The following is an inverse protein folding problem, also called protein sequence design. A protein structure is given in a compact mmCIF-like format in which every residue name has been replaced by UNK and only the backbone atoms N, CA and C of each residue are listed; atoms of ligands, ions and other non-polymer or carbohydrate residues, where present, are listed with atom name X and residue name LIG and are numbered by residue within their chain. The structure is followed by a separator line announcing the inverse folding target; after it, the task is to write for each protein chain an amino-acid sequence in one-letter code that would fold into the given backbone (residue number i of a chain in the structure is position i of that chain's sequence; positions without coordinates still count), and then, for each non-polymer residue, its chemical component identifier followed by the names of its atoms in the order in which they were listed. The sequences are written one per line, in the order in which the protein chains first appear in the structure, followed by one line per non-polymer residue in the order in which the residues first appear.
data_IF_787255017295
#
_entry.id   IF_787255017295
#
_cell.length_a   1.000
_cell.length_b   1.000
_cell.length_c   1.000
_cell.angle_alpha   90.00
_cell.angle_beta   90.00
_cell.angle_gamma   90.00
#
_symmetry.space_group_name_H-M   'P 1'
#
loop_
_entity.id
_entity.type
_entity.pdbx_description
1 polymer ?
#
# COMPACT_ATOMS: atom_id res chain seq x y z
N UNK A 1 -17.18 -4.21 -3.86
CA UNK A 1 -16.12 -2.95 -4.39
C UNK A 1 -14.93 -3.81 -4.26
N UNK A 2 -14.49 -4.24 -2.66
CA UNK A 2 -13.55 -5.04 -2.40
C UNK A 2 -12.63 -6.08 -3.38
N UNK A 3 -13.86 -7.10 -3.88
CA UNK A 3 -12.82 -7.90 -4.76
C UNK A 3 -12.21 -6.95 -6.09
N UNK A 4 -12.93 -5.89 -6.19
CA UNK A 4 -12.18 -5.17 -7.44
C UNK A 4 -10.81 -4.47 -7.06
N UNK A 5 -11.11 -3.85 -6.50
CA UNK A 5 -9.77 -3.46 -5.13
C UNK A 5 -8.42 -4.73 -4.92
N UNK A 6 -8.71 -5.50 -4.02
CA UNK A 6 -8.03 -6.96 -4.30
C UNK A 6 -7.17 -7.21 -5.56
N UNK A 7 -8.21 -7.63 -6.37
CA UNK A 7 -7.71 -7.70 -7.76
C UNK A 7 -6.51 -6.27 -8.17
N UNK A 8 -6.74 -5.30 -8.09
CA UNK A 8 -5.98 -4.49 -8.87
C UNK A 8 -5.04 -4.08 -7.61
N UNK A 9 -4.53 -4.52 -6.66
CA UNK A 9 -3.94 -4.17 -5.66
C UNK A 9 -2.52 -4.98 -6.06
N UNK A 10 -1.95 -4.47 -7.49
CA UNK A 10 -0.77 -5.06 -8.04
C UNK A 10 0.35 -4.54 -7.94
N UNK A 11 1.88 -4.64 -7.97
CA UNK A 11 3.03 -3.78 -7.60
C UNK A 11 2.60 -2.73 -9.14
N UNK A 12 2.02 -3.28 -10.07
CA UNK A 12 2.15 -2.28 -11.09
C UNK A 12 1.28 -0.97 -11.40
N UNK A 13 0.25 -1.60 -10.50
CA UNK A 13 -0.82 -0.19 -10.46
C UNK A 13 -0.54 0.49 -9.35
N UNK A 14 0.34 0.22 -8.12
CA UNK A 14 0.67 1.06 -7.01
C UNK A 14 1.71 1.95 -7.43
N UNK A 15 2.45 1.57 -8.66
CA UNK A 15 3.64 2.37 -9.02
C UNK A 15 3.15 3.51 -10.06
N UNK A 16 1.84 3.38 -10.74
CA UNK A 16 1.67 3.71 -11.87
C UNK A 16 2.07 3.69 -13.29
N UNK A 17 2.82 1.88 -13.13
CA UNK A 17 3.21 1.74 -14.26
C UNK A 17 2.04 0.95 -15.32
N UNK A 18 0.94 0.42 -14.55
CA UNK A 18 -0.57 0.09 -15.37
C UNK A 18 -1.56 0.93 -15.53
N UNK A 19 -1.87 0.87 -16.78
CA UNK A 19 -2.42 2.12 -17.32
C UNK A 19 -3.98 1.36 -17.82
N UNK A 20 -5.05 2.21 -17.82
CA UNK A 20 -5.83 1.45 -19.16
C UNK A 20 -7.38 0.62 -19.12
N UNK A 21 -7.68 0.33 -19.67
CA UNK A 21 -8.94 -0.30 -18.91
C UNK A 21 -8.79 -2.02 -18.96
N UNK A 22 -10.11 -2.32 -17.75
CA UNK A 22 -9.85 -3.71 -17.46
C UNK A 22 -11.52 -4.47 -17.38
N UNK A 23 -11.42 -5.39 -17.83
CA UNK A 23 -12.69 -6.11 -18.48
C UNK A 23 -13.03 -7.81 -17.61
N UNK A 24 -12.56 -7.55 -16.33
CA UNK A 24 -12.99 -8.97 -15.49
C UNK A 24 -14.22 -9.61 -15.37
N UNK A 25 -14.31 -10.44 -15.88
CA UNK A 25 -14.95 -11.67 -15.91
C UNK A 25 -15.33 -11.91 -13.91
N UNK A 26 -16.76 -11.50 -14.11
CA UNK A 26 -16.79 -11.95 -12.81
C UNK A 26 -17.41 -13.59 -12.30
N UNK A 27 -16.04 -14.36 -11.43
CA UNK A 27 -15.67 -16.12 -11.11
C UNK A 27 -16.86 -16.30 -10.45
N UNK A 28 -16.99 -17.78 -10.41
CA UNK A 28 -18.32 -18.61 -9.11
C UNK A 28 -17.41 -17.86 -7.55
N UNK A 29 -16.14 -18.10 -7.32
CA UNK A 29 -15.33 -17.85 -6.37
C UNK A 29 -15.66 -16.28 -5.78
N UNK A 30 -15.76 -15.66 -6.90
CA UNK A 30 -15.98 -14.14 -6.61
C UNK A 30 -17.74 -13.86 -5.89
N UNK A 31 -19.01 -14.73 -6.62
CA UNK A 31 -19.99 -14.80 -6.25
C UNK A 31 -20.10 -15.35 -5.09
N UNK A 32 -19.20 -16.42 -4.48
CA UNK A 32 -19.32 -17.45 -3.39
C UNK A 32 -18.98 -16.40 -1.81
N UNK A 33 -17.77 -15.92 -2.63
CA UNK A 33 -16.89 -15.09 -1.17
C UNK A 33 -17.49 -13.80 -1.26
N UNK A 34 -18.75 -13.11 -1.90
CA UNK A 34 -19.69 -11.56 -1.44
C UNK A 34 -20.93 -12.33 -1.74
N UNK A 35 -21.37 -12.93 -2.44
CA UNK A 35 -22.75 -13.09 -2.27
C UNK A 35 -23.04 -12.64 -3.76
N UNK A 36 -24.26 -13.03 -4.49
CA UNK A 36 -24.65 -12.97 -5.92
C UNK A 36 -25.37 -11.23 -5.33
N UNK A 37 -26.32 -10.95 -4.30
CA UNK A 37 -27.28 -10.14 -4.29
C UNK A 37 -26.42 -8.77 -4.12
N UNK A 38 -25.23 -9.19 -3.16
CA UNK A 38 -24.21 -7.39 -3.00
C UNK A 38 -22.96 -7.67 -3.79
N UNK A 39 -23.22 -8.78 -4.52
CA UNK A 39 -22.64 -8.00 -6.03
C UNK A 39 -23.01 -7.27 -6.74
N UNK A 40 -24.54 -7.72 -7.03
CA UNK A 40 -25.22 -7.13 -7.56
C UNK A 40 -25.41 -5.50 -7.22
N UNK A 41 -25.95 -5.59 -5.96
CA UNK A 41 -25.68 -3.68 -5.45
C UNK A 41 -24.54 -3.11 -5.50
N UNK A 42 -23.37 -3.41 -5.41
CA UNK A 42 -22.62 -2.86 -5.49
C UNK A 42 -21.91 -2.53 -7.26
N UNK A 43 -21.81 -3.59 -7.77
CA UNK A 43 -22.06 -3.05 -9.02
C UNK A 43 -22.94 -2.17 -9.34
N UNK A 44 -24.01 -1.78 -9.15
CA UNK A 44 -25.04 -0.61 -9.34
C UNK A 44 -24.64 0.42 -8.48
N UNK A 45 -24.53 0.67 -7.91
CA UNK A 45 -23.55 1.59 -6.71
C UNK A 45 -22.49 2.51 -8.15
N UNK A 46 -21.67 1.30 -8.11
CA UNK A 46 -20.17 1.41 -9.01
C UNK A 46 -20.79 2.28 -10.54
N UNK A 47 -21.71 2.07 -10.83
CA UNK A 47 -22.24 2.11 -12.47
C UNK A 47 -22.56 3.27 -11.97
N UNK A 48 -23.68 3.68 -11.29
CA UNK A 48 -24.46 5.07 -10.64
C UNK A 48 -23.29 5.88 -9.92
N UNK A 49 -22.32 5.35 -10.18
CA UNK A 49 -21.11 6.44 -9.07
C UNK A 49 -19.87 7.14 -10.54
N UNK A 50 -20.26 6.30 -11.89
CA UNK A 50 -19.75 6.19 -13.54
C UNK A 50 -18.62 5.73 -12.99
N UNK A 51 -17.98 5.02 -12.12
CA UNK A 51 -16.71 4.32 -11.96
C UNK A 51 -16.55 3.15 -12.72
N UNK A 52 -17.38 2.45 -13.03
CA UNK A 52 -17.63 1.39 -13.95
C UNK A 52 -18.56 1.20 -14.88
N UNK A 53 -18.57 0.30 -15.89
CA UNK A 53 -20.16 -0.05 -16.77
C UNK A 53 -19.77 -1.47 -16.37
N UNK A 54 -21.50 -1.53 -16.78
CA UNK A 54 -21.60 -3.28 -16.56
C UNK A 54 -22.14 -3.72 -17.60
N UNK A 55 -22.06 -5.12 -17.84
CA UNK A 55 -23.03 -5.91 -19.30
C UNK A 55 -23.56 -6.49 -18.12
N UNK A 56 -24.75 -6.53 -18.45
CA UNK A 56 -25.78 -6.90 -17.37
C UNK A 56 -26.57 -8.21 -18.29
N UNK A 57 -26.79 -9.09 -17.52
CA UNK A 57 -27.66 -9.95 -18.06
C UNK A 57 -28.94 -10.61 -17.56
N UNK A 58 -29.99 -11.24 -18.03
CA UNK A 58 -31.32 -11.38 -17.72
C UNK A 58 -32.13 -10.55 -17.11
N UNK A 59 -31.85 -9.64 -17.86
CA UNK A 59 -32.82 -7.86 -17.31
C UNK A 59 -32.06 -7.37 -15.62
N UNK A 60 -30.93 -7.44 -15.58
CA UNK A 60 -30.04 -7.35 -14.99
C UNK A 60 -29.91 -8.22 -13.20
N UNK A 61 -30.59 -9.21 -13.27
CA UNK A 61 -29.90 -10.37 -12.72
C UNK A 61 -28.86 -11.29 -12.38
N UNK A 62 -27.97 -10.83 -13.42
CA UNK A 62 -26.63 -11.30 -13.70
C UNK A 62 -25.59 -10.38 -14.17
N UNK A 63 -24.32 -10.53 -14.25
CA UNK A 63 -23.27 -9.57 -14.55
C UNK A 63 -22.64 -10.86 -15.46
N UNK A 64 -22.47 -10.09 -16.70
CA UNK A 64 -21.69 -10.69 -17.85
C UNK A 64 -20.20 -10.11 -17.87
N UNK A 65 -19.73 -8.94 -17.44
CA UNK A 65 -18.69 -8.60 -17.88
C UNK A 65 -19.11 -6.76 -17.04
N UNK A 66 -17.65 -6.55 -16.40
CA UNK A 66 -17.33 -5.47 -15.45
C UNK A 66 -16.44 -4.45 -16.17
N UNK A 67 -16.25 -3.26 -16.64
CA UNK A 67 -15.29 -2.60 -17.33
C UNK A 67 -15.51 -1.27 -16.29
N UNK A 68 -13.92 -0.97 -16.16
CA UNK A 68 -13.35 -0.04 -15.44
C UNK A 68 -12.04 0.89 -16.08
N UNK A 69 -11.51 1.50 -15.31
CA UNK A 69 -10.55 2.42 -16.39
C UNK A 69 -9.30 2.03 -14.67
N UNK A 70 -7.98 1.86 -14.42
CA UNK A 70 -6.91 1.53 -13.73
C UNK A 70 -6.78 3.13 -13.18
N UNK A 71 -7.26 4.15 -13.23
CA UNK A 71 -7.02 5.63 -13.05
C UNK A 71 -8.32 5.75 -11.91
N UNK A 72 -9.56 5.20 -12.63
CA UNK A 72 -10.48 5.44 -11.39
C UNK A 72 -10.34 4.65 -10.35
N UNK A 73 -9.58 3.49 -9.91
CA UNK A 73 -9.51 2.39 -8.93
C UNK A 73 -9.16 3.32 -7.66
N UNK A 74 -8.14 4.27 -7.73
CA UNK A 74 -8.00 5.40 -6.23
C UNK A 74 -9.54 6.36 -5.99
N UNK A 75 -10.53 6.49 -6.79
CA UNK A 75 -11.60 7.01 -6.00
C UNK A 75 -12.94 5.66 -5.98
N UNK A 76 -12.31 4.45 -6.22
CA UNK A 76 -12.76 3.33 -5.71
C UNK A 76 -12.37 3.07 -4.14
N UNK A 77 -11.57 2.96 -3.66
CA UNK A 77 -10.56 3.32 -2.48
C UNK A 77 -11.20 4.53 -1.57
N UNK A 78 -11.98 5.60 -2.18
CA UNK A 78 -12.02 6.81 -1.32
C UNK A 78 -13.29 6.58 -1.21
N UNK A 79 -14.26 5.81 -2.08
CA UNK A 79 -15.59 5.77 -2.03
C UNK A 79 -16.00 4.26 -1.60
N UNK A 80 -14.85 3.46 -1.33
CA UNK A 80 -14.88 2.10 0.23
C UNK A 80 -14.65 2.94 1.35
N UNK A 81 -14.32 3.70 1.87
CA UNK A 81 -13.13 4.58 2.73
C UNK A 81 -12.05 3.39 3.05
N UNK A 82 -11.09 2.61 2.72
CA UNK A 82 -10.08 2.15 2.88
C UNK A 82 -8.91 2.77 2.19
N UNK A 83 -7.87 3.15 2.91
CA UNK A 83 -6.73 3.56 2.26
C UNK A 83 -6.31 3.02 1.41
N UNK A 84 -5.66 4.00 0.36
CA UNK A 84 -5.16 3.92 -0.90
C UNK A 84 -3.87 3.61 -0.97
N UNK A 85 -3.18 2.09 -0.89
CA UNK A 85 -1.81 1.60 -1.07
C UNK A 85 -1.01 2.41 -1.69
N UNK A 86 -1.50 3.36 -2.93
CA UNK A 86 -0.41 3.94 -3.24
C UNK A 86 0.05 5.44 -2.64
N UNK A 87 -0.90 5.71 -1.42
CA UNK A 87 -0.38 7.11 -0.89
C UNK A 87 0.08 6.55 0.62
N UNK A 88 0.50 4.90 0.93
CA UNK A 88 1.19 4.09 1.72
C UNK A 88 3.19 4.03 1.49
N UNK A 89 2.86 3.45 0.29
CA UNK A 89 3.98 3.47 -0.74
C UNK A 89 4.49 5.17 -0.79
N UNK A 90 3.94 6.26 -1.28
CA UNK A 90 4.70 7.25 -1.00
C UNK A 90 4.77 7.89 0.25
N UNK A 91 4.20 7.72 0.85
CA UNK A 91 4.84 7.71 2.18
C UNK A 91 5.98 7.12 2.65
N UNK A 92 5.92 5.94 2.90
CA UNK A 92 6.96 5.11 3.04
C UNK A 92 8.43 5.63 1.99
N UNK A 93 8.04 5.98 0.91
CA UNK A 93 9.57 6.35 0.03
C UNK A 93 9.86 7.80 0.58
N UNK A 94 8.81 8.63 0.90
CA UNK A 94 9.26 9.74 1.57
C UNK A 94 9.36 9.71 2.82
N UNK A 95 9.82 9.06 3.92
CA UNK A 95 10.05 8.25 5.28
C UNK A 95 11.89 7.86 4.60
N UNK A 96 11.56 7.09 3.78
CA UNK A 96 13.26 6.76 3.97
C UNK A 96 13.84 7.24 2.90
N UNK A 97 13.45 8.33 2.42
CA UNK A 97 14.64 9.37 1.85
C UNK A 97 14.87 10.32 2.66
N UNK A 98 13.73 10.32 3.43
CA UNK A 98 14.68 11.49 5.06
C UNK A 98 15.72 10.99 5.75
N UNK A 99 15.46 9.56 5.79
CA UNK A 99 16.58 8.86 6.70
C UNK A 99 18.00 8.58 6.32
N UNK A 100 17.66 9.07 4.73
CA UNK A 100 19.10 8.27 4.06
C UNK A 100 19.75 9.54 4.05
N UNK A 101 18.86 10.86 3.87
CA UNK A 101 19.55 12.12 3.98
C UNK A 101 19.94 12.39 4.76
N UNK A 102 19.42 12.05 6.04
CA UNK A 102 19.63 12.57 7.91
C UNK A 102 21.15 11.37 8.22
N UNK A 103 21.41 10.36 7.17
CA UNK A 103 22.12 9.39 8.17
C UNK A 103 23.47 10.04 7.76
N UNK A 104 25.00 9.94 8.14
CA UNK A 104 26.38 10.29 8.53
C UNK A 104 27.20 9.11 8.02
N UNK A 105 26.40 8.17 8.41
CA UNK A 105 27.68 7.14 7.85
C UNK A 105 27.57 6.46 5.97
N UNK A 106 28.35 6.83 5.55
CA UNK A 106 27.91 6.83 4.11
C UNK A 106 27.22 5.25 3.79
N UNK A 107 28.20 3.93 4.99
CA UNK A 107 28.21 2.69 4.31
C UNK A 107 27.35 2.23 4.52
N UNK A 108 26.31 2.57 4.89
CA UNK A 108 24.42 1.87 5.49
C UNK A 108 23.48 2.83 4.19
N UNK A 109 23.94 3.68 3.35
CA UNK A 109 23.19 4.39 2.45
C UNK A 109 22.87 3.50 1.63
N UNK A 110 23.88 2.67 1.14
CA UNK A 110 23.21 1.25 -0.33
C UNK A 110 21.54 0.68 0.37
N UNK A 111 21.75 0.14 1.88
CA UNK A 111 20.60 -0.14 2.68
C UNK A 111 19.59 0.79 2.34
N UNK A 112 19.36 1.87 2.11
CA UNK A 112 18.14 2.54 1.83
C UNK A 112 17.90 2.60 0.28
N UNK A 113 19.14 2.55 -0.41
CA UNK A 113 18.40 2.59 -1.88
C UNK A 113 18.52 1.48 -2.12
N UNK A 114 18.33 0.42 -1.77
CA UNK A 114 17.83 -0.83 -1.85
C UNK A 114 15.90 -0.66 -1.50
N UNK A 115 15.94 -0.29 -0.53
CA UNK A 115 14.73 -0.07 -0.40
C UNK A 115 14.04 0.65 -0.69
N UNK A 116 14.12 1.61 -1.17
CA UNK A 116 14.03 2.53 -2.72
C UNK A 116 13.60 2.11 -3.73
N UNK A 117 14.68 0.89 -3.91
CA UNK A 117 14.42 0.26 -5.06
C UNK A 117 13.24 -0.42 -5.08
N UNK A 118 13.08 -0.91 -3.75
CA UNK A 118 11.76 -2.24 -3.65
C UNK A 118 10.74 -1.46 -3.50
N UNK A 119 10.45 -0.26 -3.04
CA UNK A 119 9.53 0.58 -2.79
C UNK A 119 9.04 0.93 -4.35
N UNK A 120 9.86 1.85 -5.36
CA UNK A 120 9.67 1.72 -6.82
C UNK A 120 9.43 0.70 -7.19
N UNK A 121 9.53 -0.59 -7.10
CA UNK A 121 9.00 -1.77 -7.66
C UNK A 121 7.84 -1.98 -6.96
N UNK A 122 6.64 -1.28 -6.19
CA UNK A 122 5.66 -1.55 -5.85
C UNK A 122 5.66 -2.28 -4.26
N UNK A 123 6.67 -2.70 -3.69
CA UNK A 123 6.98 -3.42 -2.59
C UNK A 123 7.19 -2.98 -1.56
N UNK A 124 5.87 -3.11 -0.52
CA UNK A 124 6.39 -1.91 0.93
C UNK A 124 6.73 -3.48 1.91
N UNK A 125 7.79 -3.33 2.68
CA UNK A 125 7.99 -3.79 3.60
C UNK A 125 7.29 -3.65 5.21
N UNK A 126 7.02 -4.04 5.78
CA UNK A 126 5.96 -3.76 7.09
C UNK A 126 6.58 -3.12 7.85
N UNK A 127 8.58 -3.15 8.14
CA UNK A 127 8.90 -2.04 8.98
C UNK A 127 9.23 -1.06 8.51
N UNK A 128 8.81 -0.25 7.12
CA UNK A 128 9.19 0.93 6.23
C UNK A 128 8.11 2.06 6.82
N UNK A 129 7.30 1.45 7.19
CA UNK A 129 6.03 2.19 8.01
C UNK A 129 6.54 2.64 9.70
N UNK A 130 7.23 2.21 10.20
CA UNK A 130 7.97 1.92 11.21
C UNK A 130 9.26 3.27 11.77
N UNK A 131 8.68 4.71 11.91
CA UNK A 131 9.59 5.34 12.50
C UNK A 131 10.66 5.57 13.20
N UNK A 132 10.96 4.45 13.92
CA UNK A 132 11.60 4.18 15.46
C UNK A 132 12.08 3.18 15.14
N UNK A 133 12.12 2.33 13.89
CA UNK A 133 12.88 1.67 13.20
C UNK A 133 14.00 2.48 12.33
N UNK A 134 13.65 3.29 11.82
CA UNK A 134 14.94 4.60 11.25
C UNK A 134 15.39 5.01 11.95
N UNK A 135 15.25 5.51 13.16
CA UNK A 135 15.32 6.42 13.79
C UNK A 135 16.72 5.40 15.27
N UNK A 136 16.15 4.46 15.24
CA UNK A 136 17.52 3.39 15.73
C UNK A 136 18.09 2.89 15.19
N UNK A 137 18.07 2.72 13.70
CA UNK A 137 19.09 1.92 12.26
C UNK A 137 20.67 3.92 12.62
N UNK A 138 20.15 4.74 11.95
CA UNK A 138 20.59 6.04 11.72
C UNK A 138 21.50 5.82 13.28
N UNK A 139 21.04 6.12 14.29
CA UNK A 139 21.81 6.22 15.51
C UNK A 139 22.70 4.77 16.10
N UNK A 140 22.54 3.58 15.46
CA UNK A 140 23.49 2.88 15.09
C UNK A 140 24.35 2.44 14.33
N UNK A 141 24.02 3.18 13.14
CA UNK A 141 24.93 3.42 12.03
C UNK A 141 25.89 4.59 12.42
N UNK A 142 25.24 5.23 12.84
CA UNK A 142 26.49 7.01 13.18
C UNK A 142 26.88 6.62 14.24
N UNK A 143 26.83 5.65 14.94
CA UNK A 143 27.51 5.45 16.56
C UNK A 143 28.78 5.65 16.26
N UNK A 144 29.47 5.57 16.83
CA UNK A 144 31.03 5.81 17.06
C UNK A 144 31.76 5.53 18.66
N UNK A 145 30.67 4.87 19.01
CA UNK A 145 30.81 4.93 20.89
C UNK A 145 30.32 3.28 21.05
N UNK A 146 30.92 3.09 22.03
CA UNK A 146 30.28 1.77 22.65
C UNK A 146 29.37 1.88 23.86
N UNK A 147 28.27 1.88 23.61
CA UNK A 147 26.89 2.19 24.34
C UNK A 147 26.48 1.45 25.36
N UNK A 148 26.14 1.44 26.02
CA UNK A 148 25.14 0.11 26.35
C UNK A 148 23.49 0.29 26.09
N UNK A 149 23.04 -0.83 26.12
CA UNK A 149 21.44 -0.90 25.23
C UNK A 149 20.20 0.18 25.94
N UNK A 150 20.90 0.35 27.20
CA UNK A 150 19.57 1.10 27.95
C UNK A 150 20.36 2.64 27.75
N UNK A 151 21.89 3.19 27.70
CA UNK A 151 22.21 4.37 26.92
C UNK A 151 21.84 4.63 25.68
N UNK A 152 21.89 4.10 25.33
CA UNK A 152 21.26 4.11 23.45
C UNK A 152 20.02 4.19 23.57
N UNK A 153 19.05 3.37 24.00
CA UNK A 153 17.33 3.78 24.32
C UNK A 153 17.25 5.16 24.53
N UNK A 154 17.60 5.21 25.89
CA UNK A 154 17.48 6.73 26.52
C UNK A 154 18.12 7.73 25.60
N UNK A 155 19.08 7.87 25.07
CA UNK A 155 19.95 9.07 24.01
C UNK A 155 18.93 8.79 22.47
N UNK A 156 18.09 7.61 22.59
CA UNK A 156 17.80 7.80 20.73
C UNK A 156 15.80 7.87 20.61
N UNK A 157 15.86 7.56 22.36
CA UNK A 157 14.25 7.33 22.40
C UNK A 157 13.81 8.62 23.79
N UNK A 158 14.65 9.07 24.20
CA UNK A 158 14.09 9.67 26.05
C UNK A 158 13.99 8.58 26.48
N UNK A 159 14.16 7.32 26.59
CA UNK A 159 13.40 6.21 27.24
C UNK A 159 14.52 4.98 27.43
N UNK A 160 15.18 5.08 29.15
CA UNK A 160 16.44 3.96 29.20
C UNK A 160 15.94 2.47 28.69
N UNK A 161 14.22 2.32 28.85
CA UNK A 161 13.37 0.54 28.73
C UNK A 161 12.78 0.66 27.32
N UNK A 162 12.84 1.33 26.44
CA UNK A 162 12.41 1.24 25.35
C UNK A 162 12.36 0.15 24.36
N UNK A 163 13.98 -0.37 24.80
CA UNK A 163 13.78 -2.25 23.92
C UNK A 163 13.23 -3.19 24.64
N UNK A 164 13.04 -3.14 26.38
CA UNK A 164 12.94 -3.73 27.52
C UNK A 164 11.35 -4.50 27.50
N UNK A 165 10.81 -3.56 26.58
CA UNK A 165 9.21 -4.25 26.55
C UNK A 165 8.85 -4.84 25.77
#
# INVERSE_FOLDING_TARGET
MEWILKQNNTPGWRTGASSGERHPQITQEAIEAVGKRELLEQAAVLEGSGLIAVDWREMRNDIARIHYRLEDVGRMYELAGIPDPREALARAGSLVRQYRADLENEDFKPFYDKLLEQIGKGSLPEYVENEDFFRALNAVADNRESLWETQFSARVFGNAKYFGK
#
